data_IF_093738396668
#
_entry.id   IF_093738396668
#
_cell.length_a   1.000
_cell.length_b   1.000
_cell.length_c   1.000
_cell.angle_alpha   90.00
_cell.angle_beta   90.00
_cell.angle_gamma   90.00
#
_symmetry.space_group_name_H-M   'P 1'
#
loop_
_entity.id
_entity.type
_entity.pdbx_description
1 polymer ?
#
# COMPACT_ATOMS: atom_id res chain seq x y z
N UNK A 1 6.57 -10.82 6.63
CA UNK A 1 6.18 -9.63 6.46
C UNK A 1 6.54 -8.71 7.68
N UNK A 2 7.29 -8.28 8.06
CA UNK A 2 7.65 -7.31 9.50
C UNK A 2 6.27 -6.60 9.55
N UNK A 3 5.25 -6.12 9.39
CA UNK A 3 4.45 -5.70 9.72
C UNK A 3 4.29 -4.73 10.97
N UNK A 4 5.46 -4.40 11.89
CA UNK A 4 5.57 -3.73 13.23
C UNK A 4 6.00 -2.28 12.52
N UNK A 5 6.23 -1.86 11.20
CA UNK A 5 6.85 -0.94 11.03
C UNK A 5 8.42 -0.35 11.44
N UNK A 6 9.13 -1.22 11.76
CA UNK A 6 10.37 -0.88 12.13
C UNK A 6 11.17 -0.97 10.73
N UNK A 7 10.91 -1.68 9.73
CA UNK A 7 11.61 -1.41 8.57
C UNK A 7 11.52 0.30 7.83
N UNK A 8 11.02 0.51 8.39
CA UNK A 8 10.72 2.53 8.08
C UNK A 8 11.31 3.13 9.04
N UNK A 9 11.67 2.48 9.86
CA UNK A 9 12.86 3.51 10.82
C UNK A 9 14.11 4.48 10.19
N UNK A 10 15.05 3.58 8.98
CA UNK A 10 15.88 4.64 8.17
C UNK A 10 15.62 5.38 7.61
N UNK A 11 14.16 5.52 6.61
CA UNK A 11 13.53 6.60 6.00
C UNK A 11 12.94 7.50 6.67
N UNK A 12 12.30 7.27 7.86
CA UNK A 12 11.83 8.13 8.75
C UNK A 12 12.63 9.11 9.28
N UNK A 13 14.24 8.88 9.46
CA UNK A 13 15.49 9.79 9.70
C UNK A 13 15.65 10.48 9.10
N UNK A 14 15.40 9.80 7.77
CA UNK A 14 15.88 11.21 6.91
C UNK A 14 14.34 11.93 6.12
N UNK A 15 12.95 11.64 6.47
CA UNK A 15 12.28 12.43 6.25
C UNK A 15 12.12 14.34 6.22
N UNK A 16 11.69 14.38 5.21
CA UNK A 16 11.71 15.79 5.30
C UNK A 16 10.82 16.40 6.47
N UNK A 17 10.97 17.12 7.41
CA UNK A 17 10.96 17.39 8.46
C UNK A 17 8.77 18.53 8.73
N UNK A 18 8.53 19.02 7.43
CA UNK A 18 7.49 19.34 6.64
C UNK A 18 6.50 18.37 6.66
N UNK A 19 6.85 17.02 6.70
CA UNK A 19 5.97 15.86 7.07
C UNK A 19 5.87 14.72 8.21
N UNK A 20 4.93 14.73 8.89
CA UNK A 20 4.98 14.34 10.52
C UNK A 20 4.49 12.51 10.08
N UNK A 21 5.48 11.80 10.24
CA UNK A 21 5.14 10.34 9.22
C UNK A 21 4.14 9.93 10.57
N UNK A 22 3.52 9.49 10.36
CA UNK A 22 2.32 7.95 11.11
C UNK A 22 2.89 6.71 10.51
N UNK A 23 3.04 6.03 11.34
CA UNK A 23 3.39 4.39 11.21
C UNK A 23 2.28 3.48 11.76
N UNK A 24 1.72 2.75 10.71
CA UNK A 24 0.24 2.05 11.57
C UNK A 24 0.89 0.33 11.53
N UNK A 25 1.14 -0.02 12.57
CA UNK A 25 1.41 -1.50 12.74
C UNK A 25 0.45 -2.27 12.99
N UNK A 26 0.60 -3.41 12.86
CA UNK A 26 -0.66 -4.02 12.57
C UNK A 26 -0.08 -5.96 13.33
N UNK A 27 -1.39 -6.01 14.31
CA UNK A 27 -0.95 -7.27 15.29
C UNK A 27 -1.08 -8.51 14.28
N UNK A 28 0.28 -9.34 14.74
CA UNK A 28 1.56 -10.28 14.14
C UNK A 28 0.04 -11.68 13.23
N UNK A 29 -1.14 -11.84 14.32
CA UNK A 29 -2.18 -12.59 14.58
C UNK A 29 -2.86 -12.33 12.88
N UNK A 30 -3.44 -11.34 12.74
CA UNK A 30 -4.42 -10.78 11.80
C UNK A 30 -3.95 -10.62 10.44
N UNK A 31 -4.31 -11.08 9.57
CA UNK A 31 -3.94 -11.62 8.16
C UNK A 31 -5.01 -10.61 7.20
N UNK A 32 -6.54 -10.74 7.53
CA UNK A 32 -7.31 -10.56 6.73
C UNK A 32 -7.73 -9.03 6.81
N UNK A 33 -7.73 -8.79 5.46
CA UNK A 33 -8.19 -6.91 5.33
C UNK A 33 -9.10 -6.65 6.11
N UNK A 34 -10.48 -6.78 6.03
CA UNK A 34 -11.58 -6.25 6.86
C UNK A 34 -11.22 -6.34 8.29
N UNK A 35 -10.67 -6.73 8.55
CA UNK A 35 -10.04 -7.11 10.31
C UNK A 35 -9.01 -5.49 10.47
N UNK A 36 -7.80 -5.65 9.80
CA UNK A 36 -7.35 -4.54 9.14
C UNK A 36 -7.36 -3.32 8.98
N UNK A 37 -8.41 -3.14 8.43
CA UNK A 37 -8.83 -1.97 8.05
C UNK A 37 -9.36 -0.99 9.13
N UNK A 38 -10.09 -1.01 10.18
CA UNK A 38 -10.92 -0.59 11.43
C UNK A 38 -9.17 0.01 11.77
N UNK A 39 -7.76 -0.68 12.35
CA UNK A 39 -6.82 -0.11 12.08
C UNK A 39 -6.38 1.33 11.95
N UNK A 40 -6.31 1.24 10.54
CA UNK A 40 -5.62 2.16 9.77
C UNK A 40 -6.79 3.36 9.79
N UNK A 41 -7.77 3.38 9.91
CA UNK A 41 -9.16 4.26 10.03
C UNK A 41 -8.85 5.35 11.46
N UNK A 42 -8.61 4.49 12.57
CA UNK A 42 -8.46 4.89 13.69
C UNK A 42 -7.16 5.72 13.64
N UNK A 43 -6.29 5.39 13.05
CA UNK A 43 -4.82 6.56 12.96
C UNK A 43 -4.80 7.59 12.07
N UNK A 44 -6.01 7.75 10.96
CA UNK A 44 -6.36 8.94 10.33
C UNK A 44 -6.55 10.40 11.09
N UNK A 45 -5.56 11.16 10.48
CA UNK A 45 -5.90 12.73 11.63
C UNK A 45 -7.29 13.05 11.18
N UNK A 46 -8.28 13.11 11.96
CA UNK A 46 -9.42 13.45 11.77
C UNK A 46 -9.64 14.90 11.38
N UNK A 47 -8.71 16.17 11.23
CA UNK A 47 -9.30 17.39 11.24
C UNK A 47 -8.23 18.57 10.22
N UNK A 48 -6.51 17.13 10.24
CA UNK A 48 -5.28 17.63 9.51
C UNK A 48 -5.41 17.30 8.17
N UNK A 49 -4.84 17.50 7.04
CA UNK A 49 -4.55 17.41 5.97
C UNK A 49 -3.47 15.98 5.75
N UNK A 50 -3.65 14.87 5.11
CA UNK A 50 -2.87 14.11 4.95
C UNK A 50 -2.37 12.97 3.70
N UNK A 51 -1.48 12.36 3.72
CA UNK A 51 -1.33 11.38 2.87
C UNK A 51 -0.88 10.09 3.12
N UNK A 52 -2.36 9.28 2.89
CA UNK A 52 -2.12 7.78 2.68
C UNK A 52 -0.74 7.23 1.80
N UNK A 53 -0.16 6.32 2.65
CA UNK A 53 1.00 5.28 1.86
C UNK A 53 0.86 4.05 2.24
N UNK A 54 0.31 3.22 1.17
CA UNK A 54 0.39 1.69 1.59
C UNK A 54 1.50 1.23 0.62
N UNK A 55 2.01 0.42 1.62
CA UNK A 55 3.23 -0.61 1.01
C UNK A 55 2.95 -1.77 1.29
N UNK A 56 3.53 -2.48 -0.16
CA UNK A 56 3.17 -4.12 -0.46
C UNK A 56 1.75 -4.53 0.15
N UNK A 57 1.25 -5.52 1.28
CA UNK A 57 0.55 -6.27 1.78
C UNK A 57 -0.85 -4.48 2.23
N UNK A 58 -0.03 -3.57 2.79
CA UNK A 58 -0.68 -2.69 3.36
C UNK A 58 -1.57 -1.63 2.01
N UNK A 59 -1.12 -2.15 0.50
CA UNK A 59 -1.80 -0.55 -0.74
C UNK A 59 -2.85 -1.39 -0.50
N UNK A 60 -3.75 -2.60 -0.99
CA UNK A 60 -4.94 -2.96 -0.81
C UNK A 60 -5.55 -2.70 0.08
N UNK A 61 -5.21 -2.25 1.34
CA UNK A 61 -5.92 -1.74 2.67
C UNK A 61 -6.12 0.05 2.10
N UNK A 62 -4.63 0.68 1.99
CA UNK A 62 -4.81 2.14 1.73
C UNK A 62 -5.71 2.62 0.67
N UNK A 63 -5.94 1.96 -0.12
CA UNK A 63 -7.18 1.55 -1.81
C UNK A 63 -8.09 1.27 -1.04
N UNK A 64 -8.56 0.89 -0.01
CA UNK A 64 -9.87 0.85 0.23
C UNK A 64 -10.26 2.07 0.97
N UNK A 65 -9.47 2.16 2.29
CA UNK A 65 -10.12 3.49 3.38
C UNK A 65 -9.75 4.31 2.33
N UNK A 66 -9.11 4.71 1.02
CA UNK A 66 -8.78 6.20 0.19
C UNK A 66 -10.31 6.12 -0.69
N UNK A 67 -10.92 4.64 -1.04
CA UNK A 67 -11.93 4.83 -1.41
C UNK A 67 -13.10 5.52 -0.74
N UNK A 68 -13.36 5.37 0.51
CA UNK A 68 -14.00 5.96 1.79
C UNK A 68 -13.89 7.36 1.18
N UNK A 69 -13.17 7.91 0.43
CA UNK A 69 -13.14 9.62 0.79
C UNK A 69 -12.83 10.30 2.05
N UNK A 70 -11.95 9.89 3.16
CA UNK A 70 -11.73 10.40 4.51
C UNK A 70 -11.62 11.94 4.50
N UNK A 71 -12.35 12.64 5.27
CA UNK A 71 -12.01 13.82 5.03
C UNK A 71 -10.51 14.35 4.88
N UNK A 72 -9.99 15.16 4.96
CA UNK A 72 -8.49 15.45 4.60
C UNK A 72 -7.49 15.35 3.73
N UNK A 73 -7.94 13.58 3.11
CA UNK A 73 -7.05 13.17 2.22
C UNK A 73 -6.59 13.14 1.13
N UNK A 74 -5.39 14.25 0.47
CA UNK A 74 -4.37 14.41 -0.63
C UNK A 74 -3.82 13.82 -1.38
N UNK A 75 -3.60 12.29 -0.89
CA UNK A 75 -3.06 11.78 -2.01
C UNK A 75 -2.78 10.73 -1.52
N UNK A 76 -3.12 9.43 -2.40
CA UNK A 76 -2.78 8.23 -1.84
C UNK A 76 -1.69 7.43 -2.70
N UNK A 77 -0.48 7.12 -1.78
CA UNK A 77 0.81 6.52 -2.73
C UNK A 77 0.95 5.34 -2.45
N UNK A 78 1.35 4.35 -3.42
CA UNK A 78 1.54 2.92 -3.33
C UNK A 78 2.97 2.96 -3.49
N UNK A 79 3.44 1.64 -2.65
CA UNK A 79 4.81 1.37 -2.89
C UNK A 79 4.95 -0.06 -2.81
N UNK A 80 5.75 -0.57 -4.26
CA UNK A 80 6.12 -1.82 -4.17
C UNK A 80 3.85 -2.37 -4.01
N UNK A 81 3.18 -1.84 -4.42
CA UNK A 81 1.79 -2.52 -4.05
C UNK A 81 0.77 -2.04 -5.18
N UNK A 82 -0.31 -2.49 -5.75
CA UNK A 82 -0.89 -2.36 -7.06
C UNK A 82 -2.33 -2.25 -6.59
N UNK A 83 -3.01 -1.57 -7.25
CA UNK A 83 -5.00 -1.71 -6.74
C UNK A 83 -5.38 -3.25 -7.69
N UNK A 84 -4.86 -3.74 -8.48
CA UNK A 84 -5.51 -4.91 -9.38
C UNK A 84 -4.22 -5.81 -9.63
N UNK A 85 -4.79 -7.10 -9.30
CA UNK A 85 -3.54 -8.15 -9.28
C UNK A 85 -2.68 -8.07 -10.97
N UNK A 86 -1.26 -8.38 -10.67
CA UNK A 86 -0.90 -8.32 -11.49
C UNK A 86 -1.18 -9.45 -12.99
N UNK A 87 -1.39 -10.04 -12.50
CA UNK A 87 -2.41 -11.02 -13.44
C UNK A 87 -3.28 -12.00 -12.91
N UNK A 88 -4.55 -11.93 -13.63
CA UNK A 88 -5.76 -13.56 -13.07
C UNK A 88 -5.75 -14.26 -14.12
N UNK A 89 -4.18 -14.60 -13.56
CA UNK A 89 -4.49 -16.59 -14.26
C UNK A 89 -4.72 -17.53 -13.56
N UNK A 90 -5.65 -18.38 -13.87
CA UNK A 90 -5.86 -19.80 -13.16
C UNK A 90 -4.81 -20.56 -12.85
N UNK A 91 -3.37 -19.98 -12.79
CA UNK A 91 -2.28 -21.39 -13.20
C UNK A 91 -1.30 -20.40 -12.03
N UNK A 92 -0.73 -20.60 -10.40
CA UNK A 92 -0.66 -19.36 -10.27
C UNK A 92 1.03 -20.00 -10.51
N UNK A 93 1.81 -21.02 -10.48
CA UNK A 93 3.10 -21.60 -10.69
C UNK A 93 3.13 -20.75 -12.36
N UNK A 94 2.58 -21.04 -13.36
CA UNK A 94 2.86 -20.11 -14.35
C UNK A 94 2.65 -18.60 -14.30
N UNK A 95 1.80 -17.84 -13.13
CA UNK A 95 1.93 -16.51 -13.05
C UNK A 95 3.60 -16.09 -12.38
N UNK A 96 3.63 -17.13 -11.55
CA UNK A 96 5.13 -16.83 -10.63
C UNK A 96 6.45 -16.42 -12.19
N UNK A 97 6.34 -17.47 -12.65
CA UNK A 97 7.20 -17.63 -14.06
C UNK A 97 7.36 -15.88 -15.03
N UNK A 98 5.94 -15.76 -15.25
CA UNK A 98 5.50 -14.66 -15.93
C UNK A 98 5.77 -13.06 -15.35
N UNK A 99 5.11 -13.13 -14.12
CA UNK A 99 4.93 -11.83 -13.59
C UNK A 99 6.16 -11.03 -13.10
N UNK A 100 7.12 -12.29 -12.94
CA UNK A 100 8.80 -11.42 -12.34
C UNK A 100 9.37 -10.84 -13.86
N UNK A 101 9.75 -11.64 -14.95
CA UNK A 101 10.11 -11.06 -16.01
C UNK A 101 9.24 -9.73 -16.94
N UNK A 102 8.33 -9.71 -16.98
CA UNK A 102 7.21 -8.62 -16.62
C UNK A 102 7.53 -7.25 -16.11
N UNK A 103 7.44 -7.68 -14.53
CA UNK A 103 7.62 -6.53 -14.20
C UNK A 103 8.68 -5.74 -14.66
N UNK A 104 10.04 -6.89 -14.58
CA UNK A 104 11.37 -6.27 -14.97
C UNK A 104 11.72 -5.74 -16.53
N UNK A 105 10.96 -6.09 -17.34
CA UNK A 105 11.27 -5.38 -18.84
C UNK A 105 9.94 -4.64 -20.02
N UNK A 106 9.27 -5.15 -19.26
CA UNK A 106 7.99 -3.75 -19.30
C UNK A 106 7.71 -2.79 -19.37
N UNK A 107 7.89 -1.44 -19.88
CA UNK A 107 7.66 0.26 -19.60
C UNK A 107 6.57 0.24 -18.43
N UNK A 108 6.92 0.96 -17.44
CA UNK A 108 6.14 1.23 -16.55
C UNK A 108 5.05 1.87 -16.81
N UNK A 109 4.72 2.72 -18.02
CA UNK A 109 3.61 3.33 -18.67
C UNK A 109 2.69 2.20 -19.15
N UNK A 110 3.16 1.01 -19.21
CA UNK A 110 2.35 0.07 -19.65
C UNK A 110 1.91 -0.66 -18.45
N UNK A 111 2.51 -1.21 -17.90
CA UNK A 111 2.32 -1.79 -16.67
C UNK A 111 1.03 -0.69 -15.62
N UNK A 112 1.16 0.56 -15.67
CA UNK A 112 0.49 0.94 -14.58
C UNK A 112 -1.05 0.99 -15.09
N UNK A 113 -1.31 1.15 -16.54
CA UNK A 113 -2.67 0.39 -16.79
C UNK A 113 -3.25 -0.69 -16.42
N UNK A 114 -2.58 -1.75 -16.12
CA UNK A 114 -2.84 -2.81 -15.68
C UNK A 114 -3.12 -3.25 -14.19
N UNK A 115 -2.26 -2.54 -13.28
CA UNK A 115 -2.26 -2.61 -12.28
C UNK A 115 -3.05 -1.22 -11.06
N UNK A 116 -2.96 -0.26 -11.73
CA UNK A 116 -3.72 0.85 -11.03
C UNK A 116 -5.03 1.60 -11.69
N UNK A 117 -5.56 0.97 -13.30
CA UNK A 117 -7.07 1.27 -13.31
C UNK A 117 -6.86 1.31 -15.20
#
# INVERSE_FOLDING_TARGET
MDGTGRLFEPILRCFPVEFQPVVVAYPPDVARYDDLIPIVRAALPPDDPFVLLGESFSGPLAVRVAAENPPGLRALVLIASFVRPPARWPFPALRAAVVGPAVATVPWRVQSRFLLG
#
